data_IF_905686500663
#
_entry.id   IF_905686500663
#
_cell.length_a   1.000
_cell.length_b   1.000
_cell.length_c   1.000
_cell.angle_alpha   90.00
_cell.angle_beta   90.00
_cell.angle_gamma   90.00
#
_symmetry.space_group_name_H-M   'P 1'
#
loop_
_entity.id
_entity.type
_entity.pdbx_description
1 polymer ?
#
# COMPACT_ATOMS: atom_id res chain seq x y z
N UNK A 1 -10.03 -0.73 4.06
CA UNK A 1 -8.59 -0.22 4.16
C UNK A 1 -8.72 0.97 4.85
N UNK A 2 -8.69 0.69 7.01
CA UNK A 2 -8.81 1.52 7.77
C UNK A 2 -7.90 3.36 8.03
N UNK A 3 -6.74 2.46 7.38
CA UNK A 3 -5.69 4.03 7.63
C UNK A 3 -5.65 4.85 6.14
N UNK A 4 -6.68 4.35 4.91
CA UNK A 4 -6.22 5.22 3.94
C UNK A 4 -6.42 6.80 4.30
N UNK A 5 -5.53 7.44 4.20
CA UNK A 5 -6.19 8.91 4.45
C UNK A 5 -7.20 9.87 3.51
N UNK A 6 -8.18 10.03 4.00
CA UNK A 6 -9.03 11.04 3.06
C UNK A 6 -8.92 12.20 2.80
N UNK A 7 -7.83 12.85 3.74
CA UNK A 7 -7.80 14.54 4.10
C UNK A 7 -7.32 14.78 5.00
N UNK A 8 -7.65 15.88 5.23
CA UNK A 8 -7.02 16.78 6.84
C UNK A 8 -7.85 17.02 7.55
N UNK A 9 -8.02 17.38 8.73
CA UNK A 9 -8.72 18.52 9.44
C UNK A 9 -8.16 19.99 9.46
N UNK A 10 -8.99 20.60 9.94
CA UNK A 10 -8.57 22.19 9.93
C UNK A 10 -7.52 22.47 10.53
N UNK A 11 -7.18 21.48 11.74
CA UNK A 11 -5.48 21.48 12.82
C UNK A 11 -4.61 21.03 11.97
N UNK A 12 -5.04 20.03 11.02
CA UNK A 12 -3.70 19.59 10.01
C UNK A 12 -4.02 17.56 10.55
N UNK A 13 -4.53 17.73 11.35
CA UNK A 13 -4.79 15.88 11.57
C UNK A 13 -5.35 15.11 10.15
N UNK A 14 -4.84 14.27 10.23
CA UNK A 14 -5.00 12.77 9.31
C UNK A 14 -7.01 12.87 9.25
N UNK A 15 -7.74 12.56 8.50
CA UNK A 15 -9.13 12.08 8.87
C UNK A 15 -8.36 10.82 7.70
N UNK A 16 -9.82 9.90 8.26
CA UNK A 16 -9.22 8.18 7.56
C UNK A 16 -10.53 7.42 7.37
N UNK A 17 -10.66 6.78 6.68
CA UNK A 17 -11.61 6.02 6.00
C UNK A 17 -12.13 5.04 7.47
N UNK A 18 -11.24 4.78 8.39
CA UNK A 18 -11.80 3.99 9.43
C UNK A 18 -13.31 5.00 10.09
N UNK A 19 -12.93 6.07 10.20
CA UNK A 19 -14.18 7.05 10.51
C UNK A 19 -15.54 7.00 10.22
N UNK A 20 -15.24 6.59 8.48
CA UNK A 20 -16.48 5.86 8.13
C UNK A 20 -17.44 4.45 8.15
N UNK A 21 -16.18 3.96 9.27
CA UNK A 21 -16.59 2.58 9.61
C UNK A 21 -17.72 2.01 10.03
N UNK A 22 -17.60 2.72 11.48
CA UNK A 22 -18.53 2.53 12.80
C UNK A 22 -19.98 2.00 11.76
N UNK A 23 -20.72 0.76 12.46
CA UNK A 23 -21.69 0.43 11.97
C UNK A 23 -22.35 0.56 10.69
N UNK A 24 -21.39 0.61 9.93
CA UNK A 24 -21.27 0.15 8.21
C UNK A 24 -21.89 -1.00 8.43
N UNK A 25 -22.93 -1.05 7.25
CA UNK A 25 -23.44 -2.69 6.95
C UNK A 25 -23.39 -2.98 5.45
N UNK A 26 -21.83 -2.34 4.61
CA UNK A 26 -21.38 -2.82 3.57
C UNK A 26 -19.84 -2.33 3.39
N UNK A 27 -19.28 -2.75 3.53
CA UNK A 27 -17.99 -2.61 3.33
C UNK A 27 -17.25 -3.40 1.94
N UNK A 28 -16.64 -2.30 1.01
CA UNK A 28 -15.83 -2.86 0.23
C UNK A 28 -14.10 -3.14 0.34
N UNK A 29 -13.53 -3.91 -0.04
CA UNK A 29 -12.32 -4.47 0.74
C UNK A 29 -11.75 -4.07 -0.40
N UNK A 30 -10.16 -3.38 -0.63
CA UNK A 30 -9.12 -3.12 -2.01
C UNK A 30 -8.95 -4.01 -2.08
N UNK A 31 -7.95 -4.44 -3.41
CA UNK A 31 -6.95 -5.11 -3.47
C UNK A 31 -5.98 -5.04 -3.08
N UNK A 32 -4.97 -6.15 -3.24
CA UNK A 32 -3.87 -6.71 -1.94
C UNK A 32 -2.94 -5.72 -3.21
N UNK A 33 -2.83 -5.79 -4.06
CA UNK A 33 -2.03 -4.65 -4.78
C UNK A 33 -2.35 -2.63 -4.74
N UNK A 34 -3.61 -2.74 -4.29
CA UNK A 34 -4.00 -1.44 -4.22
C UNK A 34 -3.51 -1.14 -2.65
N UNK A 35 -3.87 -1.78 -1.84
CA UNK A 35 -3.31 -1.66 -0.39
C UNK A 35 -1.79 -1.58 -0.34
N UNK A 36 -0.68 -2.47 -1.15
CA UNK A 36 0.69 -2.15 -0.66
C UNK A 36 0.97 -0.86 -1.11
N UNK A 37 0.34 -0.90 -2.57
CA UNK A 37 0.61 0.89 -3.36
C UNK A 37 0.07 2.27 -2.44
N UNK A 38 -1.15 2.04 -1.95
CA UNK A 38 -1.79 3.18 -1.84
C UNK A 38 -1.29 3.42 -0.44
N UNK A 39 -0.84 2.47 0.84
CA UNK A 39 -0.23 2.52 1.95
C UNK A 39 1.47 3.15 1.88
N UNK A 40 2.04 2.07 0.76
CA UNK A 40 3.52 2.99 0.58
C UNK A 40 3.48 4.38 0.31
N UNK A 41 2.55 4.98 -0.45
CA UNK A 41 2.78 7.09 -1.04
C UNK A 41 1.79 7.66 -0.10
N UNK A 42 0.79 7.27 -0.11
CA UNK A 42 0.15 8.29 0.69
C UNK A 42 0.32 9.42 1.40
N UNK A 43 0.99 9.10 2.17
CA UNK A 43 1.19 10.17 3.23
C UNK A 43 2.31 11.77 2.45
N UNK A 44 2.70 11.33 1.32
CA UNK A 44 3.67 11.87 0.85
C UNK A 44 3.00 12.60 -0.30
N UNK A 45 1.86 11.92 -0.50
CA UNK A 45 0.73 12.67 -1.68
C UNK A 45 0.02 13.76 -0.68
N UNK A 46 -0.66 13.11 0.74
CA UNK A 46 -1.15 13.85 1.58
C UNK A 46 -0.87 15.09 2.23
N UNK A 47 0.68 14.94 2.06
CA UNK A 47 1.72 16.35 2.25
C UNK A 47 2.15 17.41 1.12
N UNK A 48 1.73 16.64 -0.03
CA UNK A 48 2.17 17.44 -1.38
C UNK A 48 3.38 17.01 -1.94
N UNK A 49 3.98 16.29 -1.24
CA UNK A 49 5.40 16.00 -1.27
C UNK A 49 5.49 15.53 -2.42
N UNK A 50 5.29 14.77 -2.94
CA UNK A 50 5.09 14.03 -4.76
C UNK A 50 4.39 14.95 -5.29
N UNK A 51 5.18 15.17 -6.67
CA UNK A 51 4.12 15.30 -8.44
C UNK A 51 3.28 14.45 -8.03
N UNK A 52 1.81 14.54 -8.80
CA UNK A 52 0.59 13.46 -8.90
C UNK A 52 0.76 13.07 -10.26
N UNK A 53 1.82 13.36 -10.80
CA UNK A 53 2.04 12.93 -12.75
C UNK A 53 3.42 12.42 -12.19
N UNK A 54 3.77 11.05 -13.50
CA UNK A 54 4.50 10.27 -13.35
C UNK A 54 4.73 9.46 -12.06
N UNK A 55 4.29 8.72 -11.14
CA UNK A 55 4.13 7.97 -10.46
C UNK A 55 4.53 6.61 -10.91
N UNK A 56 5.19 5.90 -10.36
CA UNK A 56 5.67 4.46 -10.60
C UNK A 56 5.57 3.26 -9.56
N UNK A 57 4.90 2.16 -10.00
CA UNK A 57 5.07 1.45 -8.97
C UNK A 57 5.14 0.00 -9.60
N UNK A 58 6.27 -0.76 -8.76
CA UNK A 58 6.87 -2.05 -9.80
C UNK A 58 6.35 -2.72 -8.03
N UNK A 59 5.78 -3.98 -8.47
CA UNK A 59 5.66 -4.83 -7.05
C UNK A 59 5.80 -6.16 -7.36
N UNK A 60 6.40 -6.63 -6.72
CA UNK A 60 6.51 -7.99 -6.79
C UNK A 60 5.53 -8.89 -5.78
N UNK A 61 5.21 -10.12 -6.40
CA UNK A 61 3.79 -10.70 -5.90
C UNK A 61 3.66 -11.98 -5.80
N UNK A 62 3.72 -12.41 -4.90
CA UNK A 62 3.08 -14.10 -4.89
C UNK A 62 2.31 -14.71 -5.34
N UNK A 63 2.63 -15.89 -6.09
CA UNK A 63 1.79 -16.50 -6.94
C UNK A 63 -0.01 -16.73 -6.41
N UNK A 64 0.03 -16.92 -5.24
CA UNK A 64 -1.58 -17.13 -4.84
C UNK A 64 -2.10 -15.83 -4.65
N UNK A 65 -1.44 -14.21 -5.17
CA UNK A 65 -2.45 -13.13 -5.81
C UNK A 65 -3.13 -13.17 -6.76
N UNK A 66 -2.09 -14.57 -7.93
CA UNK A 66 -3.24 -14.69 -9.27
C UNK A 66 -4.71 -15.17 -9.40
N UNK A 67 -4.98 -16.04 -7.91
CA UNK A 67 -5.94 -16.53 -8.12
C UNK A 67 -6.24 -18.06 -8.10
N UNK A 68 -6.98 -19.07 -8.10
CA UNK A 68 -7.13 -20.40 -8.63
C UNK A 68 -7.57 -20.87 -9.65
N UNK A 69 -7.21 -20.07 -10.20
CA UNK A 69 -7.90 -20.38 -12.11
C UNK A 69 -6.98 -21.42 -12.68
N UNK A 70 -7.32 -22.61 -12.79
CA UNK A 70 -6.89 -23.57 -13.00
C UNK A 70 -6.19 -23.96 -14.70
N UNK A 71 -6.76 -22.89 -15.43
CA UNK A 71 -7.08 -22.56 -16.84
C UNK A 71 -5.47 -21.86 -17.12
N UNK A 72 -4.62 -21.18 -16.15
CA UNK A 72 -3.62 -20.20 -16.95
C UNK A 72 -2.80 -21.46 -16.68
N UNK A 73 -1.79 -21.87 -17.56
CA UNK A 73 -0.85 -22.89 -17.71
C UNK A 73 0.63 -22.51 -17.22
N UNK A 74 0.51 -20.88 -17.24
CA UNK A 74 1.90 -20.32 -16.53
C UNK A 74 1.74 -20.02 -14.94
N UNK A 75 0.64 -20.85 -14.28
CA UNK A 75 0.70 -20.46 -12.73
C UNK A 75 0.90 -21.94 -12.29
N UNK A 76 1.69 -22.90 -13.49
CA UNK A 76 1.36 -24.61 -12.80
C UNK A 76 2.68 -24.27 -12.22
N UNK A 77 3.55 -25.00 -10.64
CA UNK A 77 4.28 -24.86 -10.42
C UNK A 77 5.62 -25.30 -11.14
N UNK A 78 5.94 -26.13 -12.39
CA UNK A 78 6.99 -26.35 -13.47
C UNK A 78 6.88 -25.00 -14.02
N UNK A 79 5.88 -23.88 -14.02
CA UNK A 79 6.15 -22.94 -14.62
C UNK A 79 6.54 -21.76 -13.83
N UNK A 80 5.94 -22.35 -12.45
CA UNK A 80 6.03 -20.47 -11.83
C UNK A 80 7.51 -20.72 -11.03
N UNK A 81 8.35 -21.87 -10.63
CA UNK A 81 9.38 -22.19 -10.08
C UNK A 81 10.16 -21.62 -10.50
N UNK A 82 11.45 -20.48 -10.28
CA UNK A 82 12.14 -19.98 -10.58
C UNK A 82 12.08 -19.17 -12.04
N UNK A 83 10.74 -18.53 -12.11
CA UNK A 83 10.02 -17.69 -12.62
C UNK A 83 9.87 -16.55 -12.43
N UNK A 84 10.20 -15.29 -13.24
CA UNK A 84 9.73 -14.29 -12.34
C UNK A 84 8.36 -13.51 -13.93
N UNK A 85 7.35 -13.36 -13.72
CA UNK A 85 6.72 -12.83 -15.00
C UNK A 85 5.55 -11.45 -14.50
N UNK A 86 6.01 -10.47 -15.31
CA UNK A 86 4.89 -9.23 -15.33
C UNK A 86 3.69 -9.74 -15.86
N UNK A 87 2.58 -8.97 -15.45
CA UNK A 87 1.53 -9.15 -16.15
C UNK A 87 0.86 -8.78 -15.38
N UNK A 88 -0.62 -8.26 -16.49
CA UNK A 88 -1.45 -7.01 -16.87
C UNK A 88 -0.57 -5.63 -16.56
N UNK A 89 0.19 -5.78 -17.59
CA UNK A 89 0.97 -4.27 -17.81
C UNK A 89 0.54 -3.26 -18.76
N UNK A 90 1.38 -2.14 -19.02
CA UNK A 90 0.64 -1.47 -20.06
C UNK A 90 -0.79 -0.73 -19.26
N UNK A 91 -1.19 -0.37 -18.43
CA UNK A 91 -2.43 0.22 -18.09
C UNK A 91 -3.62 -0.29 -17.72
N UNK A 92 -3.59 -1.90 -18.55
CA UNK A 92 -4.76 -2.79 -18.41
C UNK A 92 -5.06 -3.40 -16.79
N UNK A 93 -4.24 -3.08 -15.90
CA UNK A 93 -4.25 -3.86 -14.37
C UNK A 93 -5.69 -3.46 -13.76
N UNK A 94 -6.43 -4.06 -13.54
CA UNK A 94 -7.77 -3.41 -12.65
C UNK A 94 -7.57 -2.99 -11.28
N UNK A 95 -6.50 -3.08 -10.83
CA UNK A 95 -6.19 -2.31 -9.29
C UNK A 95 -5.81 -0.87 -10.00
N UNK A 96 -5.89 -0.28 -11.02
CA UNK A 96 -5.18 1.15 -11.49
C UNK A 96 -6.10 1.93 -11.02
N UNK A 97 -7.17 2.06 -11.50
CA UNK A 97 -8.51 2.69 -11.22
C UNK A 97 -9.03 3.27 -9.63
N UNK A 98 -8.77 2.27 -9.30
CA UNK A 98 -8.60 2.42 -7.43
C UNK A 98 -7.67 2.76 -6.88
N UNK A 99 -6.28 2.68 -7.35
CA UNK A 99 -4.95 3.08 -6.38
C UNK A 99 -5.24 4.81 -6.69
N UNK A 100 -5.59 5.13 -8.10
CA UNK A 100 -5.97 6.90 -8.65
C UNK A 100 -6.62 7.26 -7.51
N UNK A 101 -7.51 6.70 -7.46
CA UNK A 101 -8.90 7.39 -6.68
C UNK A 101 -8.75 7.70 -5.43
N UNK A 102 -7.84 6.20 -4.85
CA UNK A 102 -6.94 6.46 -3.26
C UNK A 102 -6.04 7.84 -3.05
N UNK A 103 -5.36 7.67 -4.19
CA UNK A 103 -4.24 8.90 -4.03
C UNK A 103 -5.36 10.76 -4.23
N UNK A 104 -6.09 10.53 -5.14
CA UNK A 104 -7.27 11.35 -4.70
C UNK A 104 -7.55 11.92 -3.40
N UNK A 105 -8.25 10.55 -2.83
CA UNK A 105 -8.65 10.94 -1.54
C UNK A 105 -7.52 11.16 -0.44
N UNK A 106 -6.56 11.01 -0.91
CA UNK A 106 -5.30 11.23 0.54
C UNK A 106 -5.04 12.75 -0.18
N UNK A 107 -4.90 13.01 -1.19
CA UNK A 107 -4.53 14.63 -1.52
C UNK A 107 -6.13 15.54 -1.06
N UNK A 108 -7.14 14.48 -0.13
CA UNK A 108 -7.89 15.66 0.52
C UNK A 108 -9.07 16.06 -0.49
N UNK A 109 -9.17 15.11 -1.89
CA UNK A 109 -10.04 15.31 -3.17
C UNK A 109 -11.04 14.04 -3.27
N UNK A 110 -11.87 14.29 -4.32
CA UNK A 110 -12.80 13.14 -5.17
C UNK A 110 -12.25 12.18 -5.59
N UNK A 111 -12.99 11.72 -5.96
CA UNK A 111 -12.70 10.01 -6.50
C UNK A 111 -12.63 10.45 -7.91
N UNK A 112 -13.76 11.91 -8.62
CA UNK A 112 -13.69 12.34 -9.64
C UNK A 112 -12.75 12.74 -10.10
N UNK A 113 -11.77 13.35 -8.95
CA UNK A 113 -10.49 13.95 -9.21
C UNK A 113 -8.69 13.35 -9.82
N UNK A 114 -9.10 11.66 -9.58
CA UNK A 114 -7.89 10.68 -9.71
C UNK A 114 -7.40 10.67 -11.04
N UNK A 115 -8.14 11.50 -12.18
CA UNK A 115 -7.55 11.92 -13.78
C UNK A 115 -6.50 12.93 -13.56
N UNK A 116 -6.31 13.51 -11.88
CA UNK A 116 -5.08 14.28 -11.67
C UNK A 116 -3.70 13.67 -11.71
N UNK A 117 -3.50 12.35 -11.26
CA UNK A 117 -2.85 11.18 -10.93
C UNK A 117 -2.43 10.40 -12.05
N UNK A 118 -1.08 10.18 -12.62
CA UNK A 118 -0.94 8.76 -13.59
C UNK A 118 0.09 8.16 -12.80
N UNK A 119 -0.10 7.18 -13.16
CA UNK A 119 0.44 6.17 -12.62
C UNK A 119 1.13 4.75 -13.37
N UNK A 120 2.49 4.77 -14.07
CA UNK A 120 2.95 3.65 -14.52
C UNK A 120 2.86 2.03 -13.17
N UNK A 121 2.57 0.90 -13.74
CA UNK A 121 2.02 -0.28 -12.65
C UNK A 121 2.45 -1.38 -13.78
N UNK A 122 3.30 -1.59 -12.59
CA UNK A 122 4.09 -3.20 -13.62
C UNK A 122 3.82 -4.26 -12.06
N UNK A 123 3.15 -4.78 -12.33
CA UNK A 123 3.13 -6.40 -11.33
C UNK A 123 3.82 -7.30 -11.48
N UNK A 124 5.02 -7.93 -10.46
CA UNK A 124 5.31 -9.03 -11.15
C UNK A 124 5.25 -10.66 -10.60
N UNK A 125 4.68 -11.25 -10.65
CA UNK A 125 4.64 -12.53 -9.82
C UNK A 125 5.96 -13.30 -10.02
N UNK A 126 6.90 -13.34 -8.62
CA UNK A 126 7.29 -14.06 -8.48
C UNK A 126 8.03 -15.39 -7.69
N UNK A 127 8.33 -16.24 -7.75
CA UNK A 127 8.81 -17.77 -7.14
C UNK A 127 8.54 -17.69 -5.58
N UNK A 128 7.22 -17.20 -5.00
CA UNK A 128 7.20 -16.92 -3.81
C UNK A 128 5.06 -17.29 -3.49
N UNK A 129 5.18 -18.42 -2.80
CA UNK A 129 3.82 -18.71 -2.45
C UNK A 129 3.36 -17.18 -2.15
N UNK A 130 2.79 -16.54 -1.07
CA UNK A 130 2.71 -14.98 -0.50
C UNK A 130 3.54 -14.04 -0.38
N UNK A 131 2.89 -12.83 -0.50
CA UNK A 131 3.40 -11.42 -0.33
C UNK A 131 3.18 -10.84 -1.42
N UNK A 132 3.45 -9.35 -0.95
CA UNK A 132 3.78 -8.37 -1.76
C UNK A 132 4.78 -7.39 -1.39
N UNK A 133 5.64 -6.97 -2.09
CA UNK A 133 6.65 -6.15 -1.99
C UNK A 133 6.08 -5.17 -2.89
N UNK A 134 5.89 -3.57 -2.64
CA UNK A 134 5.45 -2.46 -3.66
C UNK A 134 6.64 -1.72 -3.86
N UNK A 135 7.51 -1.09 -4.63
CA UNK A 135 7.87 -0.12 -4.56
C UNK A 135 7.52 0.72 -5.17
N UNK A 136 7.30 1.76 -4.76
CA UNK A 136 6.53 3.09 -5.15
C UNK A 136 7.20 4.50 -5.32
N UNK A 137 7.50 4.98 -6.44
CA UNK A 137 8.59 6.14 -6.58
C UNK A 137 7.85 7.48 -7.20
N UNK A 138 8.19 8.70 -7.05
CA UNK A 138 7.49 9.54 -7.59
C UNK A 138 8.48 10.74 -7.45
N UNK A 139 8.02 11.68 -8.29
CA UNK A 139 8.93 13.09 -8.53
C UNK A 139 8.84 13.89 -6.83
N UNK A 140 10.16 14.64 -6.46
CA UNK A 140 9.89 15.42 -5.47
C UNK A 140 8.97 16.48 -6.03
N UNK A 141 8.16 17.35 -4.85
CA UNK A 141 7.73 18.77 -5.50
C UNK A 141 8.93 19.85 -4.98
N UNK A 142 8.97 21.08 -5.12
CA UNK A 142 9.83 22.04 -4.89
C UNK A 142 9.35 22.01 -2.94
N UNK A 143 8.46 21.53 -2.53
CA UNK A 143 8.29 21.32 -0.77
C UNK A 143 9.21 20.52 -0.47
N UNK A 144 9.37 19.34 -0.94
CA UNK A 144 10.22 18.02 -0.53
C UNK A 144 11.44 18.36 -0.58
N UNK A 145 11.91 19.30 -1.86
CA UNK A 145 13.14 19.37 -2.41
C UNK A 145 13.96 20.60 -1.11
N UNK A 146 13.04 21.15 -0.44
CA UNK A 146 13.35 21.91 0.05
C UNK A 146 13.57 21.30 1.62
N UNK A 147 12.88 20.11 1.81
CA UNK A 147 13.04 19.53 3.63
C UNK A 147 14.28 18.64 3.32
N UNK A 148 14.29 17.86 4.78
CA UNK A 148 15.77 16.97 4.70
C UNK A 148 14.95 15.87 5.05
N UNK A 149 15.85 14.98 4.80
CA UNK A 149 15.10 13.20 4.71
C UNK A 149 14.49 13.26 5.54
N UNK A 150 15.08 13.14 6.65
CA UNK A 150 14.39 12.99 7.87
C UNK A 150 13.36 13.88 8.66
N UNK A 151 13.08 15.11 8.13
CA UNK A 151 11.94 16.17 8.08
C UNK A 151 10.74 14.82 6.84
N UNK A 152 10.89 14.79 5.52
CA UNK A 152 9.91 14.00 4.63
C UNK A 152 9.88 12.89 5.69
N UNK A 153 10.96 11.94 6.22
CA UNK A 153 10.61 10.50 6.68
C UNK A 153 9.51 10.30 8.37
N UNK A 154 9.80 11.64 8.67
CA UNK A 154 8.81 12.10 10.06
C UNK A 154 7.10 12.40 9.60
N UNK A 155 7.33 13.23 8.37
CA UNK A 155 5.84 12.96 7.20
C UNK A 155 5.16 11.05 7.61
N UNK A 156 5.57 10.10 6.75
CA UNK A 156 5.51 8.75 7.34
C UNK A 156 5.33 8.36 8.62
N UNK A 157 6.20 8.36 9.74
CA UNK A 157 5.82 8.16 11.28
C UNK A 157 4.69 9.17 11.69
N UNK A 158 4.70 10.19 11.04
CA UNK A 158 2.86 10.80 12.05
C UNK A 158 2.13 10.22 11.24
N UNK A 159 2.00 9.93 9.97
CA UNK A 159 0.97 9.61 9.22
C UNK A 159 0.62 7.89 10.18
N UNK A 160 1.32 6.99 10.09
CA UNK A 160 1.29 6.10 10.66
C UNK A 160 1.07 5.86 12.64
N UNK A 161 1.39 7.07 13.17
CA UNK A 161 0.92 7.12 14.31
C UNK A 161 -0.13 6.42 15.04
N UNK A 162 -0.11 5.57 15.84
CA UNK A 162 -1.17 4.96 16.76
C UNK A 162 -2.08 4.01 15.80
N UNK A 163 -1.62 3.46 14.30
CA UNK A 163 -2.51 3.01 13.31
C UNK A 163 -1.32 1.56 13.54
N UNK A 164 -2.23 0.65 14.33
CA UNK A 164 -2.07 -0.44 15.06
C UNK A 164 -1.39 -1.77 14.14
N UNK A 165 -1.16 -1.88 12.82
CA UNK A 165 -1.06 -2.24 11.95
C UNK A 165 0.05 -2.06 10.95
N UNK A 166 0.51 -0.77 11.17
CA UNK A 166 1.56 0.05 10.11
C UNK A 166 2.72 0.33 11.02
N UNK A 167 3.71 -0.48 10.09
CA UNK A 167 5.03 -0.49 10.92
C UNK A 167 5.92 0.42 9.67
N UNK A 168 6.54 1.39 10.06
CA UNK A 168 7.37 2.30 9.62
C UNK A 168 8.91 1.79 10.57
N UNK A 169 9.60 1.04 9.57
CA UNK A 169 11.04 0.36 9.45
C UNK A 169 12.01 0.91 10.41
N UNK A 170 12.93 1.25 11.04
CA UNK A 170 14.00 2.04 11.50
C UNK A 170 14.56 2.28 10.49
N UNK A 171 15.16 3.39 10.13
CA UNK A 171 16.23 3.89 9.36
C UNK A 171 17.07 2.63 8.78
N UNK A 172 17.54 2.97 7.64
CA UNK A 172 18.31 1.70 6.69
C UNK A 172 17.60 0.44 6.81
N UNK A 173 16.68 0.06 7.23
CA UNK A 173 16.10 -1.59 7.57
C UNK A 173 15.07 -1.22 5.97
N UNK A 174 15.06 -2.43 5.20
CA UNK A 174 14.11 -1.92 4.01
C UNK A 174 13.23 -3.43 4.11
N UNK A 175 11.93 -3.22 4.24
CA UNK A 175 10.76 -4.40 4.54
C UNK A 175 11.16 -5.39 3.15
N UNK A 176 10.93 -6.70 3.89
CA UNK A 176 10.93 -8.24 2.89
C UNK A 176 9.68 -8.89 3.42
N UNK A 177 8.93 -9.41 2.35
CA UNK A 177 7.70 -9.90 2.82
C UNK A 177 7.83 -10.92 3.39
N UNK A 178 9.10 -12.48 3.70
CA UNK A 178 9.24 -12.88 4.28
C UNK A 178 8.49 -13.00 5.82
N UNK A 179 9.14 -11.05 6.35
CA UNK A 179 8.78 -10.74 7.81
C UNK A 179 7.66 -10.80 8.07
N UNK A 180 6.63 -10.73 7.01
CA UNK A 180 5.16 -9.88 7.13
C UNK A 180 4.06 -11.29 6.80
N UNK A 181 4.61 -12.89 6.46
CA UNK A 181 3.57 -13.41 6.11
C UNK A 181 2.77 -14.31 7.41
N UNK A 182 1.77 -14.20 7.07
CA UNK A 182 0.70 -14.63 8.38
C UNK A 182 -0.14 -13.45 8.97
N UNK A 183 1.00 -12.06 9.07
CA UNK A 183 0.21 -10.96 9.65
C UNK A 183 -0.94 -10.34 8.97
N UNK A 184 -1.19 -9.16 9.59
CA UNK A 184 -2.25 -8.06 9.14
C UNK A 184 -1.79 -6.61 9.55
N UNK A 185 0.11 -6.93 9.76
CA UNK A 185 0.73 -5.95 9.70
C UNK A 185 1.79 -5.33 7.99
N UNK A 186 1.64 -4.16 7.52
CA UNK A 186 2.56 -3.66 6.42
C UNK A 186 3.63 -2.97 7.05
N UNK A 187 4.60 -3.85 6.66
CA UNK A 187 6.04 -3.04 6.93
C UNK A 187 6.29 -1.72 5.77
N UNK A 188 6.72 -0.70 6.48
CA UNK A 188 6.80 0.67 5.76
C UNK A 188 8.05 1.14 5.79
N UNK A 189 8.75 1.93 4.25
CA UNK A 189 9.90 2.38 4.47
C UNK A 189 9.90 3.53 3.34
N UNK A 190 10.21 4.68 3.86
CA UNK A 190 10.53 5.58 2.75
C UNK A 190 11.48 6.08 3.09
N UNK A 191 12.48 6.35 1.32
CA UNK A 191 13.75 6.57 1.32
C UNK A 191 13.86 8.04 0.06
N UNK A 192 14.54 9.12 0.33
CA UNK A 192 14.50 10.26 -0.80
C UNK A 192 16.01 9.71 -1.29
N UNK A 193 15.73 9.85 -3.12
CA UNK A 193 17.02 10.25 -3.81
C UNK A 193 17.16 11.70 -4.42
N UNK A 194 17.94 11.98 -3.75
CA UNK A 194 18.26 13.44 -4.09
C UNK A 194 18.69 13.36 -5.25
N UNK A 195 19.79 12.93 -5.96
CA UNK A 195 20.47 13.12 -7.72
C UNK A 195 19.20 12.63 -8.70
N UNK A 196 18.40 11.67 -8.36
CA UNK A 196 17.16 11.78 -9.21
C UNK A 196 15.80 12.57 -9.11
N UNK A 197 15.81 13.23 -7.38
CA UNK A 197 14.51 13.84 -7.10
C UNK A 197 13.52 13.31 -7.09
N UNK A 198 13.59 12.30 -6.39
CA UNK A 198 12.48 10.91 -6.20
C UNK A 198 12.67 10.47 -4.89
N UNK A 199 11.33 10.62 -4.44
CA UNK A 199 11.05 9.77 -3.09
C UNK A 199 10.90 8.46 -3.74
N UNK A 200 11.22 7.48 -3.28
CA UNK A 200 11.02 5.96 -3.15
C UNK A 200 10.24 5.39 -1.65
N UNK A 201 9.19 4.91 -1.92
CA UNK A 201 8.20 4.40 -0.43
C UNK A 201 8.04 3.08 -0.98
N UNK A 202 8.25 2.42 -0.03
CA UNK A 202 8.20 0.98 0.18
C UNK A 202 6.89 0.54 1.17
N UNK A 203 6.26 -0.55 0.55
CA UNK A 203 5.11 -1.77 1.56
C UNK A 203 5.56 -3.06 1.45
N UNK A 204 5.33 -4.02 1.93
CA UNK A 204 5.65 -5.06 1.98
C UNK A 204 4.80 -5.30 3.02
N UNK A 205 3.43 -6.52 2.31
CA UNK A 205 2.50 -7.00 3.25
C UNK A 205 2.26 -8.50 2.31
N UNK A 206 1.44 -9.31 3.47
CA UNK A 206 0.84 -10.93 3.36
C UNK A 206 -0.37 -9.92 2.51
N UNK A 207 -0.46 -10.78 0.88
CA UNK A 207 -1.38 -10.69 -0.07
C UNK A 207 -2.56 -11.30 0.79
N UNK A 208 -2.58 -12.30 1.30
CA UNK A 208 -3.97 -12.70 1.71
C UNK A 208 -4.21 -12.39 3.09
N UNK A 209 -3.55 -12.29 4.09
CA UNK A 209 -3.89 -11.40 5.06
C UNK A 209 -4.03 -10.17 5.24
N UNK A 210 -3.33 -8.84 5.16
CA UNK A 210 -3.18 -7.57 5.35
C UNK A 210 -3.93 -7.42 3.78
N UNK A 211 -3.19 -7.91 2.29
CA UNK A 211 -3.95 -7.54 1.28
C UNK A 211 -5.61 -7.61 1.12
N UNK A 212 -6.22 -8.46 1.95
CA UNK A 212 -7.50 -9.49 1.75
C UNK A 212 -8.17 -9.59 2.66
N UNK A 213 -8.10 -10.81 3.53
CA UNK A 213 -9.07 -10.97 4.59
C UNK A 213 -8.50 -10.65 5.73
N UNK A 214 -7.18 -10.17 6.31
CA UNK A 214 -7.32 -9.47 7.55
C UNK A 214 -7.70 -7.89 7.40
N UNK A 215 -7.31 -7.44 6.57
CA UNK A 215 -7.92 -5.87 6.27
C UNK A 215 -9.62 -5.84 6.67
N UNK A 216 -10.18 -7.28 5.69
CA UNK A 216 -11.59 -7.31 5.74
C UNK A 216 -12.07 -7.22 7.39
N UNK A 217 -11.72 -8.37 7.80
CA UNK A 217 -11.53 -8.50 9.23
C UNK A 217 -11.43 -7.82 10.45
N UNK A 218 -10.21 -6.43 10.63
CA UNK A 218 -10.30 -5.33 10.60
C UNK A 218 -11.12 -4.22 10.30
N UNK A 219 -11.47 -4.29 9.49
CA UNK A 219 -12.98 -3.31 9.19
C UNK A 219 -14.43 -3.89 9.52
N UNK A 220 -14.54 -5.21 9.71
CA UNK A 220 -15.58 -5.43 10.78
C UNK A 220 -15.53 -5.30 12.06
N UNK A 221 -14.14 -5.63 12.36
CA UNK A 221 -14.49 -5.60 13.49
C UNK A 221 -14.54 -3.53 14.11
N UNK A 222 -14.01 -2.49 13.50
CA UNK A 222 -14.62 -1.44 13.41
C UNK A 222 -15.93 -1.16 13.38
N UNK A 223 -16.65 -2.04 12.64
CA UNK A 223 -18.04 -1.77 11.76
C UNK A 223 -19.07 -2.35 13.36
N UNK A 224 -18.14 -3.07 14.33
CA UNK A 224 -19.05 -4.09 14.87
C UNK A 224 -18.66 -3.24 16.60
N UNK A 225 -18.00 -2.23 16.57
CA UNK A 225 -17.14 -1.61 17.51
C UNK A 225 -16.56 -3.19 18.60
N UNK A 226 -15.61 -3.75 17.63
CA UNK A 226 -15.23 -4.74 18.68
C UNK A 226 -13.32 -3.68 19.00
N UNK A 227 -12.30 -4.89 19.30
CA UNK A 227 -11.25 -4.23 19.46
C UNK A 227 -10.91 -4.36 17.87
N UNK A 228 -10.17 -3.18 16.75
CA UNK A 228 -9.82 -3.56 15.75
C UNK A 228 -8.91 -4.71 15.71
N UNK A 229 -7.93 -5.20 16.20
CA UNK A 229 -7.10 -6.18 16.05
C UNK A 229 -7.43 -7.67 16.45
N UNK A 230 -9.05 -7.57 16.97
CA UNK A 230 -9.15 -9.19 17.55
C UNK A 230 -9.24 -10.27 16.42
N UNK A 231 -8.58 -11.26 16.47
CA UNK A 231 -8.45 -12.62 15.72
C UNK A 231 -7.58 -12.21 15.06
N UNK A 232 -6.62 -10.68 14.78
CA UNK A 232 -5.47 -10.80 14.13
C UNK A 232 -4.29 -10.76 14.87
N UNK A 233 -3.55 -10.39 13.57
CA UNK A 233 -1.84 -10.18 14.45
C UNK A 233 -0.97 -9.54 13.88
N UNK A 234 -0.29 -9.07 14.59
CA UNK A 234 1.08 -8.31 13.88
C UNK A 234 2.80 -8.68 14.28
N UNK A 235 2.33 -9.85 13.95
CA UNK A 235 3.51 -10.65 13.82
C UNK A 235 3.71 -11.24 12.58
N UNK A 236 4.16 -11.44 12.56
CA UNK A 236 4.53 -12.94 10.67
C UNK A 236 5.67 -13.92 11.35
N UNK A 237 4.70 -15.07 10.63
CA UNK A 237 5.39 -16.11 10.71
C UNK A 237 6.93 -16.79 10.40
N UNK A 238 7.81 -16.57 11.22
CA UNK A 238 9.01 -17.11 10.65
C UNK A 238 9.37 -17.94 9.55
N UNK A 239 9.88 -17.96 8.67
CA UNK A 239 10.15 -19.13 7.93
C UNK A 239 10.87 -20.32 8.84
#
# INVERSE_FOLDING_TARGET
MPELITGKTADGAYTRQREALPGAKRIAGPGCNVTATTLALQPGIAEGLVEPKDIVADLVVGYSGAGKNLKRTNLLAAEALQSALPYSVGGTHRHIPEILQNFAHAAGETAADAGKFTLGFTPILAPMSRGILATVSARMTDKAKAMSDEAIRDVWAKAYEGQDFMVLLPEGALPATGNIIGSNAAHLQVVTDRKSERIYAFAAIDNLNRGTAGQAVQSLNIALGLPEDAGLTKIGVAP
#
